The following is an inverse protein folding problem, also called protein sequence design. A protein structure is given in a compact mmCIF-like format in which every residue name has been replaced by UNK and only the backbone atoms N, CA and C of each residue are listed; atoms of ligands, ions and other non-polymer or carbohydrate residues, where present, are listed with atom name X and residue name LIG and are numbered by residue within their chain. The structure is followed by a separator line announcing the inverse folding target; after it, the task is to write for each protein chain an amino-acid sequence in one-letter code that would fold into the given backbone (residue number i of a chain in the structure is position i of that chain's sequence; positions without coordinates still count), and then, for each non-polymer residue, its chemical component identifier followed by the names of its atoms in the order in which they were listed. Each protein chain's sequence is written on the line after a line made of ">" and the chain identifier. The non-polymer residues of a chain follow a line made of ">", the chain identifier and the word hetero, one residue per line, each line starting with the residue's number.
data_IF_493802944490
#
_entry.id   IF_493802944490
#
_cell.length_a   1.000
_cell.length_b   1.000
_cell.length_c   1.000
_cell.angle_alpha   90.00
_cell.angle_beta   90.00
_cell.angle_gamma   90.00
#
_symmetry.space_group_name_H-M   'P 1'
#
loop_
_entity.id
_entity.type
_entity.pdbx_description
1 polymer ?
#
# COMPACT_ATOMS: atom_id res chain seq x y z
N UNK A 1 1.38 -2.10 13.77
CA UNK A 1 1.76 -3.35 12.54
C UNK A 1 3.01 -4.07 13.08
N UNK A 2 3.20 -5.03 12.41
CA UNK A 2 3.81 -6.37 12.87
C UNK A 2 5.49 -5.26 12.04
N UNK A 3 6.97 -6.32 12.58
CA UNK A 3 7.71 -5.99 12.33
C UNK A 3 7.99 -6.49 10.70
N UNK A 4 8.95 -5.41 10.45
CA UNK A 4 9.41 -5.35 8.81
C UNK A 4 9.83 -6.91 8.13
N UNK A 5 9.42 -7.99 7.50
CA UNK A 5 9.70 -8.93 7.09
C UNK A 5 10.88 -9.10 6.00
N UNK A 6 11.50 -9.78 5.63
CA UNK A 6 12.38 -9.98 4.41
C UNK A 6 11.49 -10.86 3.16
N UNK A 7 11.65 -10.50 2.23
CA UNK A 7 13.05 -9.57 1.75
C UNK A 7 12.03 -7.83 1.98
N UNK A 8 11.12 -7.64 2.18
CA UNK A 8 10.42 -6.57 2.42
C UNK A 8 11.53 -4.93 3.04
N UNK A 9 12.28 -5.97 3.83
CA UNK A 9 13.51 -5.06 4.33
C UNK A 9 14.63 -4.50 3.45
N UNK A 10 14.94 -5.88 2.33
CA UNK A 10 15.97 -5.13 1.65
C UNK A 10 16.15 -4.07 0.81
N UNK A 11 17.48 -3.25 0.71
CA UNK A 11 17.22 -1.74 -0.13
C UNK A 11 17.15 -2.76 -0.87
N UNK A 12 15.93 -1.30 -2.03
CA UNK A 12 15.61 -1.55 -3.57
C UNK A 12 14.57 -2.65 -3.59
N UNK A 13 14.39 -3.28 -2.58
CA UNK A 13 12.97 -4.12 -2.16
C UNK A 13 11.22 -2.56 -2.31
N UNK A 14 11.14 -2.64 -2.93
CA UNK A 14 8.94 -1.70 -2.85
C UNK A 14 8.19 -2.74 -1.22
N UNK A 15 8.36 -2.52 -0.40
CA UNK A 15 7.73 -2.46 0.79
C UNK A 15 6.45 -2.33 0.73
N UNK A 16 5.19 -3.49 0.33
CA UNK A 16 3.70 -3.16 0.69
C UNK A 16 3.37 -3.51 1.64
N UNK A 17 2.08 -2.30 2.47
CA UNK A 17 1.32 -3.45 3.55
C UNK A 17 -0.41 -2.98 2.93
N UNK A 18 -1.19 -4.15 3.77
CA UNK A 18 -2.61 -3.00 3.41
C UNK A 18 -2.80 -2.10 3.97
N UNK A 19 -3.49 -1.36 3.20
CA UNK A 19 -4.38 -0.08 3.70
C UNK A 19 -5.50 0.58 3.69
N UNK A 20 -6.28 0.33 4.63
CA UNK A 20 -7.97 0.76 4.50
C UNK A 20 -8.15 2.08 3.49
N UNK A 21 -7.48 3.07 4.17
CA UNK A 21 -7.48 4.71 3.55
C UNK A 21 -7.74 4.71 1.88
N UNK A 22 -6.84 3.43 1.20
CA UNK A 22 -6.68 3.97 -0.04
C UNK A 22 -7.86 3.34 -0.29
N UNK A 23 -8.25 3.75 -1.68
CA UNK A 23 -9.42 3.09 -2.27
C UNK A 23 -8.63 1.59 -3.54
N UNK A 24 -9.35 1.21 -4.50
CA UNK A 24 -8.88 0.31 -5.51
C UNK A 24 -7.86 1.02 -6.27
N UNK A 25 -8.23 2.44 -6.58
CA UNK A 25 -7.35 3.09 -7.88
C UNK A 25 -6.26 3.71 -7.01
N UNK A 26 -6.30 3.83 -5.96
CA UNK A 26 -5.04 4.86 -5.24
C UNK A 26 -4.33 3.79 -4.67
N UNK A 27 -3.13 4.54 -3.89
CA UNK A 27 -2.31 4.20 -3.32
C UNK A 27 -1.55 5.21 -2.01
N UNK A 28 -1.26 4.47 -0.75
CA UNK A 28 -0.93 5.03 0.06
C UNK A 28 0.77 5.46 0.29
N UNK A 29 1.45 6.21 0.78
CA UNK A 29 2.59 6.42 1.66
C UNK A 29 2.69 6.58 2.62
N UNK A 30 3.25 5.22 2.97
CA UNK A 30 3.38 5.64 4.72
C UNK A 30 5.27 5.87 5.00
N UNK A 31 5.42 6.32 6.13
CA UNK A 31 6.56 6.06 7.14
C UNK A 31 7.59 5.00 6.70
N UNK A 32 8.63 5.73 5.87
CA UNK A 32 9.60 4.31 5.86
C UNK A 32 9.54 4.16 4.29
N UNK A 33 8.98 5.19 3.42
CA UNK A 33 8.63 4.19 1.94
C UNK A 33 7.79 3.00 1.28
N UNK A 34 7.09 2.55 3.00
CA UNK A 34 6.28 2.15 2.58
C UNK A 34 4.93 2.08 1.83
N UNK A 35 4.47 1.13 0.58
CA UNK A 35 3.20 1.45 -0.36
C UNK A 35 2.17 0.35 1.03
N UNK A 36 1.46 1.65 0.59
CA UNK A 36 -0.26 0.89 1.46
C UNK A 36 -0.85 0.88 0.26
N UNK A 37 -1.53 -0.20 -0.22
CA UNK A 37 -2.76 -0.77 -0.97
C UNK A 37 -3.80 -0.87 -0.51
N UNK A 38 -5.60 -0.79 -0.79
CA UNK A 38 -6.43 -1.53 -0.74
C UNK A 38 -6.51 -3.16 -1.05
N UNK A 39 -6.88 -3.83 0.13
CA UNK A 39 -6.42 -5.47 -0.01
C UNK A 39 -7.90 -6.06 -0.41
N UNK A 40 -8.88 -5.29 -0.87
CA UNK A 40 -10.26 -5.90 -0.90
C UNK A 40 -10.42 -5.54 -2.79
N UNK A 41 -10.29 -6.80 -3.77
CA UNK A 41 -11.09 -6.66 -5.18
C UNK A 41 -12.46 -5.83 -5.22
N UNK A 42 -12.61 -5.01 -5.81
CA UNK A 42 -13.89 -4.47 -5.64
C UNK A 42 -15.26 -5.61 -6.71
N UNK A 43 -14.69 -6.65 -7.30
CA UNK A 43 -15.25 -7.42 -7.74
C UNK A 43 -15.27 -9.50 -7.24
N UNK A 44 -14.87 -9.16 -6.60
CA UNK A 44 -14.10 -10.55 -5.52
C UNK A 44 -14.17 -10.37 -3.81
N UNK A 45 -14.00 -8.93 -3.28
CA UNK A 45 -13.45 -8.97 -2.05
C UNK A 45 -14.46 -9.28 -1.24
N UNK A 46 -13.97 -10.24 -0.48
CA UNK A 46 -14.72 -10.76 1.21
C UNK A 46 -14.77 -9.68 2.34
N UNK A 47 -15.19 -9.80 2.86
CA UNK A 47 -15.06 -8.96 4.56
C UNK A 47 -14.02 -9.88 4.55
N UNK A 48 -13.13 -8.97 5.34
CA UNK A 48 -12.06 -9.39 6.25
C UNK A 48 -10.54 -9.47 5.60
N UNK A 49 -11.04 -9.45 4.14
CA UNK A 49 -9.72 -9.98 3.14
C UNK A 49 -8.96 -8.30 3.78
N UNK A 50 -7.35 -8.88 3.78
CA UNK A 50 -5.89 -7.82 4.90
C UNK A 50 -4.83 -8.51 4.81
N UNK A 51 -4.20 -7.49 4.21
CA UNK A 51 -2.61 -8.01 4.59
C UNK A 51 -1.53 -7.70 3.76
N UNK A 52 -0.74 -7.47 4.12
CA UNK A 52 0.54 -7.45 3.05
C UNK A 52 0.38 -7.98 1.93
N UNK A 53 0.23 -9.30 2.08
CA UNK A 53 0.82 -9.91 0.66
C UNK A 53 -0.39 -9.84 -0.87
N UNK A 54 -1.77 -9.87 -0.19
CA UNK A 54 -2.32 -8.68 -1.32
C UNK A 54 -2.35 -7.39 -1.17
N UNK A 55 -1.64 -6.32 -0.87
CA UNK A 55 -1.50 -5.08 -1.04
C UNK A 55 0.21 -5.36 -1.97
N UNK A 56 0.87 -6.75 -1.71
CA UNK A 56 2.21 -6.66 -2.47
C UNK A 56 1.26 -6.48 -4.20
N UNK A 57 0.57 -7.83 -3.99
CA UNK A 57 0.12 -8.37 -5.14
C UNK A 57 -0.69 -7.02 -6.04
N UNK A 58 -1.22 -6.43 -5.35
CA UNK A 58 -1.72 -5.01 -5.90
C UNK A 58 -0.90 -3.93 -6.73
N UNK A 59 0.13 -3.48 -5.65
CA UNK A 59 1.48 -2.30 -6.08
C UNK A 59 1.97 -3.20 -7.19
N UNK A 60 2.39 -4.97 -7.62
CA UNK A 60 2.89 -5.46 -8.59
C UNK A 60 2.32 -5.01 -9.83
N UNK A 61 0.61 -5.34 -9.48
CA UNK A 61 -0.28 -5.37 -10.78
C UNK A 61 -0.27 -3.43 -11.48
N UNK A 62 0.15 -2.35 -10.49
CA UNK A 62 -0.03 -1.31 -10.65
C UNK A 62 1.50 -0.96 -11.73
N UNK A 63 2.54 -1.21 -11.26
CA UNK A 63 3.60 -1.41 -11.84
C UNK A 63 3.69 -1.82 -13.07
N UNK A 64 3.13 -3.07 -13.42
CA UNK A 64 2.72 -3.82 -14.95
C UNK A 64 2.26 -3.31 -15.66
N UNK A 65 1.23 -2.65 -15.03
CA UNK A 65 -0.04 -1.99 -16.21
C UNK A 65 0.50 -0.63 -16.57
N UNK A 66 1.67 0.39 -16.02
CA UNK A 66 2.11 1.68 -16.29
C UNK A 66 2.87 1.98 -15.74
N UNK A 67 4.26 1.15 -15.07
CA UNK A 67 5.26 1.66 -15.38
C UNK A 67 5.98 1.89 -16.13
N UNK A 68 6.80 3.29 -16.85
CA UNK A 68 7.40 3.12 -18.35
C UNK A 68 8.78 2.52 -18.16
N UNK A 69 8.90 2.54 -19.50
CA UNK A 69 10.41 1.70 -20.34
C UNK A 69 11.37 2.95 -20.00
N UNK A 70 12.47 2.59 -19.27
CA UNK A 70 13.55 3.53 -19.00
C UNK A 70 12.62 4.40 -17.29
N UNK A 71 12.04 4.21 -16.84
CA UNK A 71 12.25 4.62 -15.38
C UNK A 71 12.85 3.95 -14.54
N UNK A 72 14.19 4.26 -13.95
CA UNK A 72 14.70 3.98 -13.07
C UNK A 72 14.24 3.23 -11.69
N UNK A 73 13.46 3.87 -10.89
CA UNK A 73 13.24 3.48 -9.74
C UNK A 73 11.58 3.34 -9.89
N UNK A 74 11.07 2.19 -9.15
CA UNK A 74 9.55 1.91 -9.13
C UNK A 74 9.12 2.21 -7.73
N UNK A 75 10.20 3.05 -6.72
CA UNK A 75 9.33 3.07 -5.49
C UNK A 75 9.30 4.24 -5.84
N UNK A 76 10.02 5.14 -6.08
CA UNK A 76 10.24 6.56 -6.88
C UNK A 76 8.63 6.80 -7.70
N UNK A 77 8.94 6.06 -8.28
CA UNK A 77 7.69 5.93 -9.32
C UNK A 77 5.89 6.11 -8.38
N UNK A 78 5.99 5.01 -7.86
CA UNK A 78 4.61 5.16 -7.14
C UNK A 78 4.71 5.72 -5.78
N UNK A 79 5.78 6.63 -5.30
CA UNK A 79 5.67 7.34 -4.44
C UNK A 79 4.83 8.45 -4.78
N UNK A 80 5.22 8.78 -5.99
CA UNK A 80 4.56 9.98 -6.74
C UNK A 80 3.18 9.44 -7.41
N UNK A 81 2.32 8.18 -7.06
CA UNK A 81 0.78 7.83 -7.75
C UNK A 81 0.45 7.42 -6.41
N UNK A 82 1.20 8.02 -5.17
CA UNK A 82 0.19 7.89 -3.65
C UNK A 82 -0.36 9.23 -3.33
N UNK A 83 -1.74 9.07 -3.14
CA UNK A 83 -2.50 9.57 -2.89
C UNK A 83 -2.87 10.37 -1.12
N UNK A 84 -2.27 9.38 -0.47
CA UNK A 84 -2.89 9.20 0.92
C UNK A 84 -1.27 9.13 1.65
N UNK A 85 -1.29 10.37 2.63
CA UNK A 85 0.58 10.15 3.04
C UNK A 85 0.14 10.23 4.60
N UNK A 86 1.39 9.93 5.24
CA UNK A 86 1.72 9.30 6.77
C UNK A 86 0.67 8.50 7.20
N UNK A 87 1.19 8.07 8.28
CA UNK A 87 0.18 7.10 9.24
C UNK A 87 -1.24 7.13 9.51
N UNK A 88 -2.05 5.96 9.75
CA UNK A 88 -3.36 5.75 9.77
C UNK A 88 -3.38 6.30 11.24
N UNK A 89 -4.48 7.74 11.30
CA UNK A 89 -4.70 8.20 12.53
C UNK A 89 -6.36 7.35 13.21
N UNK A 90 -5.90 7.08 14.00
CA UNK A 90 -6.75 6.39 14.47
C UNK A 90 -7.85 7.47 15.65
N UNK A 91 -8.49 8.09 15.24
CA UNK A 91 -9.32 8.85 15.84
C UNK A 91 -10.07 7.87 17.07
N UNK A 92 -9.58 8.38 17.96
CA UNK A 92 -10.54 7.34 19.31
C UNK A 92 -11.97 7.15 19.10
N UNK A 93 -13.03 6.60 19.00
CA UNK A 93 -14.44 6.06 18.86
C UNK A 93 -14.97 7.68 20.15
N UNK A 94 -16.04 8.56 19.26
CA UNK A 94 -16.22 9.54 20.02
C UNK A 94 -16.85 9.06 21.41
N UNK A 95 -16.43 8.89 22.57
CA UNK A 95 -17.13 8.59 23.91
C UNK A 95 -18.60 9.08 23.61
N UNK A 96 -18.82 8.21 23.55
CA UNK A 96 -20.69 7.82 24.27
C UNK A 96 -20.77 8.03 25.65
N UNK A 97 -20.46 9.50 26.21
CA UNK A 97 -21.28 10.26 27.57
C UNK A 97 -22.68 9.49 27.78
#
# INVERSE_FOLDING_TARGET
>A
RGAVSFPAAYPGVVAATGDARCDWETLSLLPGGVIGAWCASPERGGAGMGGASLAAARVAGQLAAAFPAGQADPAVWLAGRCRIFGPERRLAPAGTA
#
